data_IF_080574357794
#
_entry.id   IF_080574357794
#
_cell.length_a   1.000
_cell.length_b   1.000
_cell.length_c   1.000
_cell.angle_alpha   90.00
_cell.angle_beta   90.00
_cell.angle_gamma   90.00
#
_symmetry.space_group_name_H-M   'P 1'
#
loop_
_entity.id
_entity.type
_entity.pdbx_description
1 polymer ?
#
# COMPACT_ATOMS: atom_id res chain seq x y z
N UNK A 1 20.47 -33.76 -8.36
CA UNK A 1 19.66 -34.27 -8.44
C UNK A 1 18.78 -32.71 -9.51
N UNK A 2 18.56 -32.56 -10.27
CA UNK A 2 17.66 -31.46 -10.49
C UNK A 2 16.14 -31.15 -10.70
N UNK A 3 15.70 -31.07 -9.32
CA UNK A 3 13.87 -30.48 -9.49
C UNK A 3 13.74 -29.11 -10.67
N UNK A 4 13.92 -29.10 -11.64
CA UNK A 4 12.94 -28.22 -12.51
C UNK A 4 11.61 -28.59 -12.54
N UNK A 5 10.83 -28.54 -11.62
CA UNK A 5 9.41 -28.09 -12.24
C UNK A 5 9.11 -26.78 -12.74
N UNK A 6 9.64 -26.98 -14.04
CA UNK A 6 8.88 -26.13 -15.66
C UNK A 6 7.38 -26.80 -15.56
N UNK A 7 6.43 -26.04 -14.35
CA UNK A 7 4.86 -25.86 -14.80
C UNK A 7 5.20 -24.43 -15.76
N UNK A 8 5.10 -25.31 -16.74
CA UNK A 8 4.72 -24.14 -18.50
C UNK A 8 3.52 -23.57 -17.67
N UNK A 9 3.94 -22.56 -16.97
CA UNK A 9 2.49 -21.68 -16.63
C UNK A 9 2.76 -20.88 -18.12
N UNK A 10 1.56 -21.06 -19.01
CA UNK A 10 1.65 -19.65 -20.16
C UNK A 10 1.61 -18.50 -19.82
N UNK A 11 2.14 -17.80 -19.90
CA UNK A 11 2.49 -16.33 -19.45
C UNK A 11 1.29 -15.78 -20.15
N UNK A 12 0.26 -15.29 -19.39
CA UNK A 12 -0.86 -15.23 -19.82
C UNK A 12 -0.75 -14.08 -20.67
N UNK A 13 -0.67 -14.12 -21.96
CA UNK A 13 -1.05 -13.09 -23.20
C UNK A 13 -1.97 -12.69 -23.31
N UNK A 14 -1.94 -11.36 -23.93
CA UNK A 14 -3.43 -10.66 -24.40
C UNK A 14 -4.84 -11.56 -24.91
N UNK A 15 -4.38 -12.94 -26.04
CA UNK A 15 -4.98 -13.57 -26.59
C UNK A 15 -6.21 -14.53 -26.07
N UNK A 16 -5.87 -14.76 -24.57
CA UNK A 16 -7.24 -16.02 -23.72
C UNK A 16 -8.52 -15.31 -23.70
N UNK A 17 -9.74 -16.33 -24.02
CA UNK A 17 -10.39 -15.72 -23.61
C UNK A 17 -11.20 -15.70 -22.04
N UNK A 18 -12.21 -15.07 -22.10
CA UNK A 18 -12.89 -15.47 -20.33
C UNK A 18 -13.03 -16.89 -20.20
N UNK A 19 -13.47 -17.72 -20.98
CA UNK A 19 -13.58 -18.82 -21.05
C UNK A 19 -12.36 -19.81 -20.73
N UNK A 20 -11.33 -19.11 -21.47
CA UNK A 20 -9.95 -20.00 -20.96
C UNK A 20 -9.11 -19.47 -19.87
N UNK A 21 -9.41 -18.29 -19.23
CA UNK A 21 -9.10 -17.98 -18.04
C UNK A 21 -9.54 -18.83 -16.79
N UNK A 22 -11.30 -18.71 -17.09
CA UNK A 22 -11.66 -19.41 -16.21
C UNK A 22 -11.46 -21.07 -16.09
N UNK A 23 -11.11 -21.73 -17.51
CA UNK A 23 -11.25 -23.04 -17.14
C UNK A 23 -10.00 -23.33 -16.54
N UNK A 24 -8.71 -22.24 -17.04
CA UNK A 24 -7.20 -22.43 -16.62
C UNK A 24 -7.28 -22.55 -15.02
N UNK A 25 -8.20 -21.39 -14.63
CA UNK A 25 -7.71 -21.67 -13.09
C UNK A 25 -8.67 -22.58 -12.23
N UNK A 26 -9.69 -23.28 -13.11
CA UNK A 26 -10.11 -24.56 -12.60
C UNK A 26 -9.12 -25.75 -12.09
N UNK A 27 -8.64 -25.41 -12.97
CA UNK A 27 -7.03 -26.45 -13.00
C UNK A 27 -5.85 -26.03 -12.56
N UNK A 28 -5.81 -24.56 -12.15
CA UNK A 28 -4.56 -24.05 -11.76
C UNK A 28 -4.77 -24.65 -9.86
N UNK A 29 -3.83 -24.38 -8.61
CA UNK A 29 -3.90 -23.76 -7.68
C UNK A 29 -3.88 -22.79 -7.52
N UNK A 30 -5.21 -21.69 -7.68
CA UNK A 30 -5.05 -20.29 -7.61
C UNK A 30 -5.20 -19.80 -6.13
N UNK A 31 -4.33 -18.32 -5.90
CA UNK A 31 -4.25 -17.90 -4.55
C UNK A 31 -4.59 -16.50 -5.01
N UNK A 32 -5.54 -15.85 -3.89
CA UNK A 32 -5.91 -14.95 -4.06
C UNK A 32 -5.06 -13.76 -2.40
N UNK A 33 -4.34 -13.00 -2.45
CA UNK A 33 -4.12 -12.00 -0.84
C UNK A 33 -5.24 -10.58 -1.19
N UNK A 34 -5.60 -10.60 0.02
CA UNK A 34 -6.94 -9.10 -0.37
C UNK A 34 -6.12 -8.67 1.56
N UNK A 35 -6.67 -7.10 1.38
CA UNK A 35 -6.19 -6.43 2.12
C UNK A 35 -7.23 -5.60 3.23
N UNK A 36 -7.60 -5.06 4.22
CA UNK A 36 -8.62 -4.24 4.80
C UNK A 36 -8.40 -3.20 3.83
N UNK A 37 -9.63 -2.68 3.05
CA UNK A 37 -10.14 -1.86 1.68
C UNK A 37 -9.47 -0.60 2.53
N UNK A 38 -9.86 -0.24 3.43
CA UNK A 38 -9.17 1.33 4.40
C UNK A 38 -7.30 1.13 4.55
N UNK A 39 -7.48 0.42 5.05
CA UNK A 39 -5.55 0.26 5.11
C UNK A 39 -5.04 -0.15 3.93
N UNK A 40 -5.77 -0.43 3.05
CA UNK A 40 -5.15 -0.72 1.76
C UNK A 40 -5.39 1.20 0.78
N UNK A 41 -6.25 1.64 1.25
CA UNK A 41 -6.69 3.30 0.45
C UNK A 41 -4.91 4.00 1.30
N UNK A 42 -5.12 3.59 2.83
CA UNK A 42 -4.22 4.35 3.36
C UNK A 42 -2.66 3.71 3.11
N UNK A 43 -2.30 2.64 3.03
CA UNK A 43 -0.93 2.42 2.51
C UNK A 43 -0.35 2.90 1.09
N UNK A 44 -1.31 3.28 0.63
CA UNK A 44 -1.12 3.57 -1.30
C UNK A 44 -0.95 5.01 -1.32
N UNK A 45 -1.94 5.95 0.00
CA UNK A 45 -1.29 7.46 0.15
C UNK A 45 -0.02 7.24 0.20
N UNK A 46 0.30 6.30 1.47
CA UNK A 46 1.65 6.62 2.20
C UNK A 46 2.52 6.27 1.19
N UNK A 47 2.66 5.64 0.07
CA UNK A 47 3.47 4.80 -0.56
C UNK A 47 4.33 5.97 -1.86
N UNK A 48 2.72 6.43 -2.32
CA UNK A 48 2.90 6.87 -3.91
C UNK A 48 2.83 8.51 -3.46
N UNK A 49 2.16 8.99 -2.34
CA UNK A 49 2.26 10.14 -2.59
C UNK A 49 2.87 10.74 -1.03
N UNK A 50 3.14 10.35 -0.11
CA UNK A 50 3.85 10.54 1.37
C UNK A 50 5.26 10.70 0.98
N UNK A 51 5.97 9.56 1.26
CA UNK A 51 7.17 8.92 0.13
C UNK A 51 7.60 9.60 -0.54
N UNK A 52 8.86 9.64 -0.55
CA UNK A 52 9.57 10.19 -1.96
C UNK A 52 9.43 9.40 -2.90
N UNK A 53 8.54 9.80 -4.03
CA UNK A 53 8.03 9.65 -5.17
C UNK A 53 7.30 10.50 -6.98
N UNK A 54 8.66 10.83 -6.95
CA UNK A 54 9.09 11.76 -8.45
C UNK A 54 7.59 11.67 -9.69
N UNK A 55 7.59 10.05 -9.62
CA UNK A 55 7.28 9.59 -10.76
C UNK A 55 5.48 9.68 -10.21
N UNK A 56 4.89 9.48 -9.69
CA UNK A 56 3.82 9.80 -8.76
C UNK A 56 3.43 10.67 -8.74
N UNK A 57 4.21 11.56 -7.95
CA UNK A 57 3.75 12.91 -7.68
C UNK A 57 3.65 13.71 -9.49
N UNK A 58 4.60 13.28 -10.66
CA UNK A 58 4.67 14.06 -12.28
C UNK A 58 3.34 13.35 -12.57
N UNK A 59 2.97 12.06 -12.39
CA UNK A 59 1.85 11.29 -13.30
C UNK A 59 0.50 11.65 -12.69
N UNK A 60 0.27 12.00 -11.36
CA UNK A 60 -1.12 11.61 -10.47
C UNK A 60 -1.13 13.06 -9.55
N UNK A 61 0.20 13.30 -8.79
CA UNK A 61 -0.01 14.42 -8.14
C UNK A 61 -0.67 16.16 -8.05
N UNK A 62 -0.19 16.00 -9.80
CA UNK A 62 -0.76 17.50 -10.39
C UNK A 62 -1.91 17.49 -10.66
N UNK A 63 -2.55 15.90 -11.37
CA UNK A 63 -3.59 15.82 -11.58
C UNK A 63 -4.81 16.18 -10.78
N UNK A 64 -4.28 15.70 -9.32
CA UNK A 64 -4.83 15.50 -8.06
C UNK A 64 -5.04 17.11 -7.72
N UNK A 65 -4.01 17.79 -7.46
CA UNK A 65 -3.67 19.11 -6.85
C UNK A 65 -4.47 19.84 -8.20
N UNK A 66 -4.30 19.92 -9.55
CA UNK A 66 -5.32 20.83 -10.44
C UNK A 66 -6.87 20.57 -10.32
N UNK A 67 -6.90 19.40 -9.97
CA UNK A 67 -8.95 19.66 -9.66
C UNK A 67 -9.07 19.12 -8.65
N UNK A 68 -8.75 19.02 -7.87
CA UNK A 68 -8.92 19.01 -6.51
C UNK A 68 -8.88 20.60 -5.26
N UNK A 69 -7.69 21.07 -5.95
CA UNK A 69 -7.00 21.94 -4.78
C UNK A 69 -7.54 23.06 -5.24
N UNK A 70 -8.22 24.05 -4.37
CA UNK A 70 -8.49 25.55 -4.81
C UNK A 70 -7.14 26.58 -4.23
N UNK A 71 -7.07 27.63 -4.94
CA UNK A 71 -5.84 28.02 -4.84
C UNK A 71 -4.88 28.04 -4.76
N UNK A 72 -4.29 26.67 -5.79
CA UNK A 72 -3.22 25.42 -5.52
C UNK A 72 -1.85 27.13 -6.15
N UNK A 73 -0.83 26.39 -5.04
CA UNK A 73 0.71 27.84 -5.41
C UNK A 73 1.25 26.47 -6.59
N UNK A 74 1.63 27.75 -7.72
CA UNK A 74 2.35 27.14 -8.96
C UNK A 74 3.20 26.27 -8.13
N UNK A 75 3.60 25.90 -7.52
CA UNK A 75 5.24 24.68 -7.33
C UNK A 75 4.07 23.48 -7.01
N UNK A 76 2.76 24.03 -6.18
CA UNK A 76 2.29 22.54 -5.95
C UNK A 76 1.70 22.08 -7.30
N UNK A 77 1.02 23.30 -8.09
CA UNK A 77 0.72 22.61 -9.63
C UNK A 77 1.76 21.74 -10.45
N UNK A 78 2.98 22.46 -10.40
CA UNK A 78 4.20 22.33 -11.29
C UNK A 78 4.34 20.35 -10.83
N UNK A 79 4.67 20.48 -9.30
CA UNK A 79 5.37 19.57 -8.55
C UNK A 79 4.47 18.22 -8.23
N UNK A 80 3.35 18.60 -7.81
CA UNK A 80 2.32 17.10 -7.54
C UNK A 80 2.99 16.65 -6.02
N UNK A 81 3.63 16.88 -5.58
CA UNK A 81 4.15 16.44 -4.01
C UNK A 81 3.70 16.53 -3.23
N UNK A 82 3.06 17.59 -3.16
CA UNK A 82 2.15 17.64 -1.53
C UNK A 82 0.65 17.47 -2.04
N UNK A 83 -0.07 16.47 -2.06
CA UNK A 83 -0.91 15.81 -2.07
C UNK A 83 -1.53 15.56 -1.05
N UNK A 84 -2.55 15.98 -0.34
CA UNK A 84 -2.97 15.35 0.47
C UNK A 84 -4.03 14.05 1.05
N UNK A 85 -3.91 13.69 2.03
CA UNK A 85 -5.14 12.33 1.94
C UNK A 85 -6.39 12.54 1.87
N UNK A 86 -7.07 13.77 2.08
CA UNK A 86 -8.39 14.16 1.79
C UNK A 86 -8.19 13.99 0.11
N UNK A 87 -7.39 14.84 -0.38
CA UNK A 87 -7.42 14.86 -2.23
C UNK A 87 -7.26 13.76 -2.88
N UNK A 88 -6.04 12.90 -2.42
CA UNK A 88 -6.01 12.01 -2.38
C UNK A 88 -7.34 10.94 -2.80
N UNK A 89 -8.09 10.37 -2.00
CA UNK A 89 -9.04 9.50 -1.15
C UNK A 89 -10.14 10.28 -2.29
N UNK A 90 -10.64 11.49 -2.59
CA UNK A 90 -11.50 12.34 -3.24
C UNK A 90 -10.98 11.88 -4.60
N UNK A 91 -9.97 11.97 -5.12
CA UNK A 91 -9.60 11.37 -6.41
C UNK A 91 -9.89 9.83 -6.59
N UNK A 92 -9.62 9.01 -5.64
CA UNK A 92 -9.96 7.75 -5.73
C UNK A 92 -11.37 7.35 -5.96
N UNK A 93 -12.20 7.66 -4.95
CA UNK A 93 -13.41 7.24 -5.21
C UNK A 93 -14.47 8.41 -6.56
N UNK A 94 -13.97 9.57 -6.40
CA UNK A 94 -14.45 9.92 -8.21
C UNK A 94 -13.94 9.69 -9.27
N UNK A 95 -12.91 8.83 -9.06
CA UNK A 95 -12.45 7.92 -10.90
C UNK A 95 -12.69 6.72 -10.92
N UNK A 96 -13.11 6.38 -9.55
CA UNK A 96 -13.66 5.06 -9.47
C UNK A 96 -15.35 5.05 -9.93
N UNK A 97 -15.64 6.29 -9.31
CA UNK A 97 -17.52 6.18 -9.87
C UNK A 97 -17.34 6.28 -11.95
N UNK A 98 -16.46 7.39 -12.01
CA UNK A 98 -16.36 7.95 -13.53
C UNK A 98 -16.01 7.14 -14.42
N UNK A 99 -14.89 6.76 -13.67
CA UNK A 99 -14.11 5.85 -14.47
C UNK A 99 -12.86 4.83 -14.13
N UNK A 100 -13.82 3.81 -13.44
CA UNK A 100 -13.08 2.47 -12.71
C UNK A 100 -11.77 1.98 -13.73
N UNK A 101 -12.63 1.86 -14.34
CA UNK A 101 -10.67 0.80 -15.30
C UNK A 101 -9.38 1.87 -15.63
N UNK A 102 -10.13 3.28 -15.22
CA UNK A 102 -8.46 4.56 -15.08
C UNK A 102 -8.07 4.39 -13.96
N UNK A 103 -8.30 3.89 -12.64
CA UNK A 103 -8.18 3.91 -11.15
C UNK A 103 -6.82 2.87 -11.27
N UNK A 104 -5.33 3.54 -10.51
CA UNK A 104 -4.74 2.74 -10.84
C UNK A 104 -4.43 1.50 -9.55
N UNK A 105 -3.85 0.57 -10.30
CA UNK A 105 -4.25 -1.19 -9.10
C UNK A 105 -4.04 -0.97 -7.63
N UNK A 106 -2.81 -0.21 -7.59
CA UNK A 106 -2.26 -0.31 -6.32
C UNK A 106 -3.78 0.06 -5.05
N UNK A 107 -4.56 0.84 -5.63
CA UNK A 107 -5.48 1.72 -4.21
C UNK A 107 -7.04 1.07 -5.65
N UNK A 108 -6.92 0.64 -6.19
CA UNK A 108 -8.33 -0.11 -6.57
C UNK A 108 -8.83 -1.21 -6.01
N UNK A 109 -10.55 -1.25 -6.08
CA UNK A 109 -10.73 -2.35 -5.38
C UNK A 109 -10.44 -3.68 -5.81
N UNK A 110 -10.02 -4.66 -5.04
CA UNK A 110 -9.74 -5.87 -5.96
C UNK A 110 -10.14 -6.94 -6.17
N UNK A 111 -11.82 -6.43 -6.11
CA UNK A 111 -12.66 -7.63 -7.07
C UNK A 111 -12.84 -6.76 -8.59
N UNK A 112 -12.21 -6.13 -8.54
CA UNK A 112 -11.77 -5.39 -10.37
C UNK A 112 -11.26 -5.80 -11.19
N UNK A 113 -9.53 -6.76 -10.56
CA UNK A 113 -8.90 -7.26 -10.83
C UNK A 113 -8.85 -8.58 -10.64
N UNK A 114 -9.64 -9.13 -9.63
CA UNK A 114 -8.44 -10.75 -9.26
C UNK A 114 -10.58 -10.90 -9.61
N UNK A 115 -11.76 -10.38 -9.47
CA UNK A 115 -12.95 -11.58 -10.35
C UNK A 115 -13.29 -12.73 -9.30
N UNK A 116 -13.10 -12.48 -7.81
CA UNK A 116 -13.43 -13.60 -7.11
C UNK A 116 -14.52 -14.14 -7.17
N UNK A 117 -15.84 -13.78 -7.56
CA UNK A 117 -16.99 -14.32 -8.51
C UNK A 117 -16.48 -15.20 -9.35
N UNK A 118 -15.84 -15.32 -10.21
CA UNK A 118 -15.46 -15.98 -11.44
C UNK A 118 -14.76 -16.67 -11.12
N UNK A 119 -13.23 -16.31 -10.47
CA UNK A 119 -11.80 -17.38 -10.28
C UNK A 119 -12.48 -18.51 -8.84
N UNK A 120 -12.29 -19.60 -9.16
CA UNK A 120 -12.58 -20.41 -7.79
C UNK A 120 -10.70 -20.51 -7.31
N UNK A 121 -10.65 -19.40 -6.69
CA UNK A 121 -9.68 -19.21 -5.23
C UNK A 121 -9.85 -20.50 -4.53
N UNK A 122 -8.36 -21.24 -4.62
CA UNK A 122 -8.32 -22.24 -3.53
C UNK A 122 -8.26 -21.83 -1.89
N UNK A 123 -7.33 -20.78 -2.27
CA UNK A 123 -6.90 -20.14 -0.62
C UNK A 123 -7.17 -18.50 -0.97
N UNK A 124 -7.82 -17.76 -0.32
CA UNK A 124 -8.28 -16.03 0.01
C UNK A 124 -6.99 -16.02 1.36
N UNK A 125 -6.20 -15.68 1.19
CA UNK A 125 -5.62 -14.70 2.63
C UNK A 125 -5.49 -13.56 2.70
N UNK A 126 -5.29 -13.55 3.81
CA UNK A 126 -5.23 -11.60 4.28
C UNK A 126 -3.53 -11.27 4.71
N UNK A 127 -3.73 -9.84 4.34
CA UNK A 127 -2.18 -9.19 4.53
C UNK A 127 -2.08 -8.84 5.68
N UNK A 128 -3.35 -9.11 6.97
CA UNK A 128 -3.19 -8.63 8.19
C UNK A 128 -2.50 -10.06 8.24
N UNK A 129 -2.91 -11.17 7.87
CA UNK A 129 -2.08 -12.25 8.71
C UNK A 129 -1.08 -13.34 8.05
N UNK A 130 -0.92 -12.27 6.80
CA UNK A 130 0.32 -12.35 5.68
C UNK A 130 1.30 -13.89 6.13
N UNK A 131 2.24 -14.01 7.07
CA UNK A 131 3.08 -14.96 7.42
C UNK A 131 2.24 -16.35 7.53
N UNK A 132 1.05 -16.43 8.17
CA UNK A 132 0.34 -17.32 9.06
C UNK A 132 -0.30 -17.98 7.38
N UNK A 133 -1.14 -17.05 6.17
CA UNK A 133 -1.48 -17.17 5.07
C UNK A 133 -0.64 -18.25 3.88
N UNK A 134 0.75 -17.27 4.48
CA UNK A 134 1.63 -18.05 3.13
C UNK A 134 2.18 -19.37 3.91
N UNK A 135 2.22 -19.63 5.22
CA UNK A 135 2.39 -20.69 5.49
C UNK A 135 1.69 -21.95 5.24
N UNK A 136 0.35 -21.38 5.64
CA UNK A 136 -1.06 -22.76 4.54
C UNK A 136 -0.67 -22.70 3.47
N UNK A 137 -0.31 -21.92 2.64
CA UNK A 137 -0.62 -21.61 1.11
C UNK A 137 0.81 -22.91 0.99
N UNK A 138 2.07 -23.13 1.64
CA UNK A 138 3.02 -23.94 1.04
C UNK A 138 2.74 -25.19 1.67
N UNK A 139 2.13 -25.07 2.74
CA UNK A 139 1.41 -26.44 3.46
C UNK A 139 0.30 -27.32 2.41
N UNK A 140 0.04 -26.34 1.91
CA UNK A 140 -1.20 -26.75 1.13
C UNK A 140 -0.68 -27.30 -0.20
N UNK A 141 0.46 -26.62 -0.38
CA UNK A 141 1.34 -27.47 -1.83
C UNK A 141 2.57 -28.49 -1.66
N UNK A 142 2.55 -28.92 -0.52
CA UNK A 142 3.28 -29.80 0.35
C UNK A 142 4.97 -29.51 0.61
N UNK A 143 5.07 -28.26 0.17
CA UNK A 143 6.47 -27.43 1.25
C UNK A 143 6.79 -27.45 2.09
N UNK A 144 6.32 -28.43 3.19
CA UNK A 144 6.49 -28.65 4.55
C UNK A 144 7.75 -28.38 4.65
N UNK A 145 9.03 -28.61 4.40
CA UNK A 145 10.66 -27.93 4.44
C UNK A 145 10.77 -26.70 4.60
N UNK A 146 9.64 -25.53 3.96
CA UNK A 146 9.79 -24.32 4.07
C UNK A 146 9.60 -24.03 5.35
N UNK A 147 10.22 -23.57 6.34
CA UNK A 147 9.72 -23.90 7.96
C UNK A 147 9.25 -22.32 7.92
N UNK A 148 8.44 -21.99 8.23
CA UNK A 148 8.06 -21.07 8.68
C UNK A 148 8.43 -19.59 8.95
N UNK A 149 8.19 -19.19 7.10
CA UNK A 149 8.78 -17.90 6.99
C UNK A 149 8.18 -16.69 7.79
N UNK A 150 8.69 -15.99 8.42
CA UNK A 150 8.84 -14.59 9.06
C UNK A 150 8.54 -13.66 8.44
N UNK A 151 7.13 -13.87 7.93
CA UNK A 151 6.66 -12.49 6.50
C UNK A 151 6.93 -11.34 7.08
N UNK A 152 7.31 -10.67 8.16
CA UNK A 152 7.33 -9.43 8.56
C UNK A 152 8.34 -8.77 8.14
N UNK A 153 7.63 -7.87 7.50
CA UNK A 153 8.54 -6.89 6.63
C UNK A 153 9.77 -6.28 7.69
N UNK A 154 11.11 -6.94 8.07
CA UNK A 154 12.47 -6.60 8.59
C UNK A 154 12.88 -5.45 8.70
N UNK A 155 12.33 -4.44 9.50
CA UNK A 155 12.88 -3.46 9.98
C UNK A 155 14.64 -2.74 9.13
N UNK A 156 15.23 -3.98 9.36
CA UNK A 156 16.64 -3.98 8.42
C UNK A 156 16.20 -3.48 7.16
N UNK A 157 15.35 -4.13 6.43
CA UNK A 157 14.71 -4.46 5.36
C UNK A 157 14.70 -2.90 4.64
N UNK A 158 13.48 -3.05 5.27
CA UNK A 158 12.58 -1.44 5.09
C UNK A 158 14.03 0.04 5.26
N UNK A 159 14.98 -0.08 6.18
CA UNK A 159 15.96 1.25 6.54
C UNK A 159 16.99 0.49 5.38
N UNK A 160 17.56 -0.50 4.96
CA UNK A 160 18.32 -0.73 4.00
C UNK A 160 17.70 -0.20 2.61
N UNK A 161 16.43 -0.32 2.25
CA UNK A 161 15.29 0.50 1.13
C UNK A 161 15.72 1.86 1.09
N UNK A 162 15.39 2.32 2.65
CA UNK A 162 15.46 3.79 2.64
C UNK A 162 16.80 4.44 2.56
N UNK A 163 18.21 3.47 2.79
CA UNK A 163 19.34 4.07 2.83
C UNK A 163 19.38 4.02 1.34
N UNK A 164 19.44 3.40 0.31
CA UNK A 164 19.35 3.07 -0.97
C UNK A 164 19.02 4.46 -1.80
N UNK A 165 17.49 4.54 -1.28
CA UNK A 165 16.47 5.71 -1.60
C UNK A 165 17.46 6.99 -1.65
N UNK A 166 17.81 7.66 -0.69
CA UNK A 166 18.45 8.41 0.10
C UNK A 166 19.64 8.54 -0.40
N UNK A 167 20.31 7.74 -0.81
CA UNK A 167 21.91 7.84 -1.91
C UNK A 167 21.12 8.25 -3.55
N UNK A 168 19.94 7.25 -4.01
CA UNK A 168 19.39 8.17 -5.10
C UNK A 168 19.03 9.17 -5.37
N UNK A 169 18.61 9.71 -4.66
CA UNK A 169 18.17 11.29 -4.23
C UNK A 169 18.94 12.46 -4.57
N UNK A 170 19.89 11.84 -3.05
CA UNK A 170 20.92 12.70 -3.08
C UNK A 170 21.96 13.51 -4.79
N UNK A 171 21.84 12.11 -5.76
CA UNK A 171 22.16 12.16 -6.99
C UNK A 171 21.54 12.74 -7.78
N UNK A 172 20.02 12.96 -7.53
CA UNK A 172 18.90 13.72 -8.71
C UNK A 172 19.19 14.87 -8.93
N UNK A 173 19.33 15.38 -9.48
CA UNK A 173 18.87 17.23 -10.02
C UNK A 173 17.27 17.26 -10.47
N UNK A 174 16.64 17.12 -9.57
CA UNK A 174 15.23 17.06 -10.00
C UNK A 174 14.66 18.22 -8.85
N UNK A 175 14.05 19.27 -10.08
CA UNK A 175 13.32 20.20 -9.26
C UNK A 175 12.35 20.46 -8.24
N UNK A 176 11.46 19.27 -8.36
CA UNK A 176 10.44 18.90 -7.43
C UNK A 176 10.84 18.17 -5.82
N UNK A 177 11.66 17.38 -6.19
CA UNK A 177 12.80 16.61 -5.13
C UNK A 177 13.56 17.66 -4.58
N UNK A 178 14.33 18.48 -5.14
CA UNK A 178 14.71 19.52 -4.51
C UNK A 178 13.83 21.05 -3.25
N UNK A 179 12.39 20.52 -3.71
CA UNK A 179 11.88 21.35 -2.83
C UNK A 179 11.07 21.28 -1.72
N UNK A 180 11.06 19.77 -1.63
CA UNK A 180 11.13 18.79 -0.17
C UNK A 180 11.53 18.80 0.41
N UNK A 181 11.29 18.24 2.15
CA UNK A 181 12.24 17.66 3.13
C UNK A 181 11.94 16.43 3.24
N UNK A 182 12.67 15.64 2.37
CA UNK A 182 12.98 14.35 1.77
C UNK A 182 13.29 13.55 3.66
N UNK A 183 14.27 14.36 3.99
CA UNK A 183 14.48 13.61 5.52
C UNK A 183 13.11 13.49 6.49
N UNK A 184 12.05 14.34 6.63
CA UNK A 184 10.57 14.45 7.26
C UNK A 184 9.65 14.06 6.16
N UNK A 185 9.77 13.78 5.28
CA UNK A 185 8.81 12.76 4.84
C UNK A 185 8.97 11.46 4.67
N UNK A 186 10.37 10.43 4.87
CA UNK A 186 10.68 9.53 5.56
C UNK A 186 10.20 8.93 6.68
N UNK A 187 10.97 10.29 7.87
CA UNK A 187 10.51 10.16 9.01
C UNK A 187 8.66 9.94 9.22
N UNK A 188 7.90 10.47 8.73
CA UNK A 188 6.30 10.69 8.87
C UNK A 188 6.10 9.35 7.86
N UNK A 189 7.01 8.98 6.91
CA UNK A 189 6.52 7.50 6.70
C UNK A 189 6.74 6.39 7.22
N UNK A 190 7.62 6.37 7.98
CA UNK A 190 8.04 5.55 9.29
C UNK A 190 7.37 5.33 10.51
N UNK A 191 6.82 6.39 10.81
CA UNK A 191 5.80 6.58 11.88
C UNK A 191 4.38 6.09 11.08
N UNK A 192 3.67 6.46 10.12
CA UNK A 192 2.67 6.40 9.65
C UNK A 192 2.77 4.64 9.21
N UNK A 193 3.50 3.93 9.31
CA UNK A 193 3.65 2.41 8.70
C UNK A 193 3.87 1.65 10.18
N UNK A 194 4.01 2.04 11.57
CA UNK A 194 4.59 1.64 12.57
C UNK A 194 5.70 1.25 12.83
N UNK A 195 6.35 2.04 12.19
CA UNK A 195 8.06 1.36 12.65
C UNK A 195 8.78 2.11 13.10
N UNK A 196 8.29 3.53 13.92
CA UNK A 196 8.72 4.67 14.58
C UNK A 196 7.44 4.74 15.53
N UNK A 197 7.90 4.58 16.95
CA UNK A 197 6.55 5.38 18.11
C UNK A 197 6.96 6.77 18.20
N UNK A 198 6.22 7.82 18.76
CA UNK A 198 6.21 9.28 19.05
C UNK A 198 7.89 9.32 19.17
N UNK A 199 8.04 8.97 20.52
CA UNK A 199 9.11 9.06 21.52
C UNK A 199 10.53 8.75 20.16
N UNK A 200 10.54 7.66 19.57
CA UNK A 200 11.96 7.30 18.75
C UNK A 200 11.81 8.39 17.75
N UNK A 201 11.14 9.20 16.77
CA UNK A 201 11.04 10.21 16.01
C UNK A 201 11.62 10.83 16.07
N UNK A 202 12.00 11.63 17.12
CA UNK A 202 12.92 12.83 17.68
C UNK A 202 14.58 12.59 17.81
N UNK A 203 14.70 11.42 17.52
CA UNK A 203 16.35 11.27 18.21
C UNK A 203 16.80 10.02 16.60
N UNK A 204 16.07 9.92 15.77
CA UNK A 204 16.50 9.58 14.38
C UNK A 204 17.09 10.69 13.32
N UNK A 205 17.92 10.76 13.74
CA UNK A 205 18.83 11.11 12.29
C UNK A 205 18.80 10.33 11.18
N UNK A 206 17.67 10.14 9.94
CA UNK A 206 17.89 10.22 9.00
C UNK A 206 19.11 10.73 7.99
N UNK A 207 19.77 11.75 8.06
CA UNK A 207 20.57 11.93 6.87
C UNK A 207 21.92 11.39 7.37
N UNK A 208 22.13 10.74 8.12
CA UNK A 208 23.50 9.93 8.27
C UNK A 208 23.49 8.14 8.55
N UNK A 209 22.20 8.00 8.07
CA UNK A 209 21.42 6.28 7.65
C UNK A 209 22.36 6.24 6.60
N UNK A 210 22.96 4.82 6.40
CA UNK A 210 23.77 4.57 5.34
C UNK A 210 23.60 2.77 5.62
N UNK A 211 23.71 1.93 4.27
CA UNK A 211 23.89 0.27 3.94
C UNK A 211 24.21 -0.19 5.09
N UNK A 212 25.39 0.48 5.49
CA UNK A 212 26.40 -0.14 6.40
C UNK A 212 25.69 -0.14 8.14
N UNK A 213 24.98 0.98 8.46
CA UNK A 213 24.83 1.17 9.68
C UNK A 213 23.65 0.90 10.08
N UNK A 214 22.80 0.70 9.08
CA UNK A 214 21.53 -0.19 9.62
C UNK A 214 21.23 -0.76 10.41
N UNK A 215 21.83 -1.52 10.39
CA UNK A 215 21.63 -2.63 12.02
C UNK A 215 21.68 -1.87 13.23
N UNK A 216 22.77 -0.94 13.42
CA UNK A 216 22.40 -0.06 14.65
C UNK A 216 21.12 0.34 14.49
N UNK A 217 20.93 1.33 13.62
CA UNK A 217 19.54 2.10 13.96
C UNK A 217 18.21 0.90 14.09
N UNK A 218 18.57 -0.21 13.12
CA UNK A 218 17.43 -1.19 13.69
C UNK A 218 17.32 -1.81 15.18
N UNK A 219 18.11 -2.23 15.90
CA UNK A 219 18.69 -2.15 17.23
C UNK A 219 18.04 -0.89 18.18
N UNK A 220 18.13 0.42 18.09
CA UNK A 220 17.59 1.74 18.59
C UNK A 220 16.53 1.85 18.12
N UNK A 221 15.86 1.32 16.93
CA UNK A 221 14.35 1.32 16.41
C UNK A 221 13.31 0.50 17.24
N UNK A 222 14.17 -0.21 17.63
CA UNK A 222 12.96 -2.09 17.54
C UNK A 222 11.95 -1.59 19.10
N UNK A 223 11.13 -0.89 18.64
CA UNK A 223 10.42 -1.07 19.71
C UNK A 223 9.16 -1.59 18.74
N UNK A 224 8.39 -2.62 19.71
CA UNK A 224 6.96 -3.26 18.81
C UNK A 224 6.12 -2.60 19.16
N UNK A 225 5.53 -1.71 18.01
CA UNK A 225 4.24 -1.09 18.04
C UNK A 225 3.28 -1.81 17.70
N UNK A 226 2.14 -1.32 19.04
CA UNK A 226 1.36 -2.41 18.85
C UNK A 226 0.07 -1.88 17.64
N UNK A 227 -0.26 -3.39 17.32
CA UNK A 227 -1.69 -3.58 16.17
C UNK A 227 -2.39 -2.14 16.63
N UNK A 228 -2.84 -2.08 17.78
CA UNK A 228 -3.93 -0.65 17.92
C UNK A 228 -3.34 0.81 17.69
N UNK A 229 -2.00 0.87 17.96
CA UNK A 229 -1.08 2.16 17.87
C UNK A 229 -1.08 1.97 16.04
N UNK A 230 -1.02 1.24 15.17
CA UNK A 230 -0.98 1.27 14.07
C UNK A 230 -2.60 1.92 13.28
N UNK A 231 -3.75 1.15 13.76
CA UNK A 231 -4.91 1.47 13.76
C UNK A 231 -5.21 3.12 14.11
N UNK A 232 -4.77 3.68 15.07
CA UNK A 232 -5.05 4.54 15.33
C UNK A 232 -4.14 5.75 14.70
N UNK A 233 -3.48 5.51 14.09
CA UNK A 233 -2.49 6.55 12.93
C UNK A 233 -3.96 6.66 11.55
N UNK A 234 -4.18 5.00 11.12
CA UNK A 234 -4.81 5.27 10.18
C UNK A 234 -6.36 5.88 10.27
N UNK A 235 -6.95 5.57 11.51
CA UNK A 235 -8.25 6.27 12.28
C UNK A 235 -7.92 8.13 11.73
N UNK A 236 -6.89 8.54 11.88
CA UNK A 236 -6.64 9.52 12.46
C UNK A 236 -6.67 10.27 11.37
N UNK A 237 -5.96 9.87 10.27
CA UNK A 237 -6.49 10.43 8.87
C UNK A 237 -7.55 10.10 8.29
N UNK A 238 -8.88 9.34 8.17
CA UNK A 238 -10.03 8.84 8.09
C UNK A 238 -10.47 10.00 8.64
N UNK A 239 -10.69 10.41 10.16
CA UNK A 239 -11.23 11.59 10.76
C UNK A 239 -11.04 12.68 10.47
N UNK A 240 -10.03 13.15 9.40
CA UNK A 240 -9.90 14.06 9.35
C UNK A 240 -10.82 14.48 8.09
N UNK A 241 -11.54 13.56 6.92
CA UNK A 241 -11.84 13.69 6.59
C UNK A 241 -13.75 14.54 6.36
N UNK A 242 -13.90 15.03 5.63
CA UNK A 242 -15.32 15.80 5.49
C UNK A 242 -16.25 14.41 5.59
N UNK A 243 -17.77 14.84 6.33
CA UNK A 243 -18.27 13.37 6.14
C UNK A 243 -19.33 13.07 4.64
N UNK A 244 -19.27 13.60 3.80
CA UNK A 244 -19.75 13.54 2.52
C UNK A 244 -18.57 12.86 1.91
N UNK A 245 -17.46 12.61 2.35
CA UNK A 245 -16.34 12.06 1.12
C UNK A 245 -16.28 10.98 2.22
N UNK A 246 -16.38 11.09 3.26
CA UNK A 246 -15.88 9.35 4.13
C UNK A 246 -17.14 8.46 4.05
N UNK A 247 -18.65 9.39 3.52
CA UNK A 247 -19.54 8.08 3.03
C UNK A 247 -19.89 7.94 1.67
N UNK A 248 -18.38 8.26 0.65
CA UNK A 248 -17.97 8.12 -0.67
C UNK A 248 -17.57 6.93 -0.24
N UNK A 249 -16.19 7.46 0.38
CA UNK A 249 -15.39 6.01 1.02
C UNK A 249 -16.02 4.65 1.25
N UNK A 250 -17.41 5.02 2.01
CA UNK A 250 -17.87 3.81 2.55
C UNK A 250 -18.67 3.29 1.74
N UNK A 251 -18.93 3.37 0.38
CA UNK A 251 -19.91 2.99 -0.57
C UNK A 251 -18.76 2.66 -1.98
N UNK A 252 -17.44 3.39 -1.66
CA UNK A 252 -16.15 2.87 -2.66
C UNK A 252 -16.08 1.62 -1.86
N UNK A 253 -15.64 0.88 -0.98
CA UNK A 253 -14.97 -0.34 -0.32
C UNK A 253 -16.12 -1.19 -0.07
N UNK A 254 -17.00 -1.06 0.08
CA UNK A 254 -18.47 -1.80 0.31
C UNK A 254 -17.96 -3.24 -0.39
N UNK A 255 -18.09 -3.34 -1.53
CA UNK A 255 -18.10 -4.62 -1.96
C UNK A 255 -16.83 -5.25 -1.91
N UNK A 256 -15.69 -5.12 -1.55
CA UNK A 256 -14.57 -5.84 -1.02
C UNK A 256 -14.85 -6.08 0.36
N UNK A 257 -15.28 -5.24 1.08
CA UNK A 257 -15.60 -5.25 2.22
C UNK A 257 -16.61 -6.57 2.49
N UNK A 258 -17.81 -6.79 2.17
CA UNK A 258 -18.73 -7.91 1.63
C UNK A 258 -18.23 -8.88 1.41
N UNK A 259 -17.51 -8.94 0.09
CA UNK A 259 -16.51 -10.07 -1.05
C UNK A 259 -15.54 -10.57 0.09
N UNK A 260 -15.17 -10.46 1.66
CA UNK A 260 -13.62 -10.63 1.77
C UNK A 260 -13.44 -10.50 3.65
N UNK A 261 -15.33 -10.63 4.18
CA UNK A 261 -15.24 -9.98 5.53
C UNK A 261 -14.70 -9.31 6.18
N UNK A 262 -14.87 -7.59 5.72
CA UNK A 262 -14.27 -6.47 6.25
C UNK A 262 -15.39 -6.04 6.77
N UNK A 263 -15.21 -4.85 8.36
CA UNK A 263 -16.77 -3.98 8.15
C UNK A 263 -16.52 -2.45 7.48
N UNK A 264 -17.74 -2.77 6.88
CA UNK A 264 -18.13 -1.68 5.81
C UNK A 264 -18.05 -0.34 6.54
N UNK A 265 -18.24 -0.49 7.87
CA UNK A 265 -18.42 1.12 8.24
C UNK A 265 -17.82 0.65 9.49
N UNK A 266 -16.63 0.57 9.86
CA UNK A 266 -16.18 0.88 11.23
C UNK A 266 -16.53 1.69 11.98
N UNK A 267 -16.60 1.43 13.54
CA UNK A 267 -17.21 2.58 14.20
C UNK A 267 -16.10 3.71 14.57
N UNK A 268 -14.68 3.48 14.79
CA UNK A 268 -13.72 4.41 14.77
C UNK A 268 -13.86 5.09 14.25
N UNK A 269 -14.06 4.56 12.66
CA UNK A 269 -13.37 5.84 11.48
C UNK A 269 -15.03 6.60 11.29
N UNK A 270 -16.27 5.92 11.39
CA UNK A 270 -17.54 6.67 11.46
C UNK A 270 -18.25 7.17 12.19
N UNK A 271 -17.79 7.07 13.75
CA UNK A 271 -18.44 7.39 14.54
C UNK A 271 -18.21 9.09 15.31
N UNK A 272 -17.45 9.70 14.47
CA UNK A 272 -16.92 11.06 14.97
C UNK A 272 -17.44 12.60 14.71
N UNK A 273 -18.43 12.09 13.68
CA UNK A 273 -19.20 13.70 12.99
C UNK A 273 -20.67 13.52 13.01
#
# INVERSE_FOLDING_TARGET
MSLVHKMDLPIISREYTDVDVKNFSKAAFSVLFVRDPYSRLFSGYIDKFLYPNPHYWNVYGRKIISKYRKNASLESMQCGHDVTFAEFVEYVVDTYEYKPRLLEDHFSPIHQHCRPCEIDYKIIGKMETFGDDVNHVLNELGEIHIKQLSVEQNLNEVLLQIANDLHYYKNLNKTCLGSVNVFERVRQTLYLRGFLSKDNIINFNISSLTASNVKQYTQMLSSKISKGERRQRLVSQYKSLGKSLLDKVGRFVKADCVLFGYDTRPDDIFNHL
#
